data_IF_745539682433
#
_entry.id   IF_745539682433
#
_cell.length_a   1.000
_cell.length_b   1.000
_cell.length_c   1.000
_cell.angle_alpha   90.00
_cell.angle_beta   90.00
_cell.angle_gamma   90.00
#
_symmetry.space_group_name_H-M   'P 1'
#
loop_
_entity.id
_entity.type
_entity.pdbx_description
1 polymer ?
#
# COMPACT_ATOMS: atom_id res chain seq x y z
N UNK A 1 2.28 2.93 17.41
CA UNK A 1 1.17 2.93 16.33
C UNK A 1 -0.08 3.72 16.18
N UNK A 2 -0.52 4.14 16.89
CA UNK A 2 -1.58 4.72 16.97
C UNK A 2 -1.78 5.60 15.85
N UNK A 3 -1.01 6.59 15.30
CA UNK A 3 -0.40 7.60 14.46
C UNK A 3 -1.04 7.09 13.11
N UNK A 4 -0.43 5.95 12.39
CA UNK A 4 -1.13 5.67 11.08
C UNK A 4 -2.45 5.66 10.80
N UNK A 5 -3.53 5.38 11.74
CA UNK A 5 -5.02 4.88 11.47
C UNK A 5 -5.37 6.49 11.58
N UNK A 6 -5.20 7.52 12.59
CA UNK A 6 -5.81 8.35 13.14
C UNK A 6 -5.21 9.19 11.37
N UNK A 7 -4.39 9.39 10.86
CA UNK A 7 -4.24 9.89 9.49
C UNK A 7 -5.56 9.57 8.38
N UNK A 8 -5.86 8.24 8.27
CA UNK A 8 -6.77 7.79 7.57
C UNK A 8 -8.30 8.10 7.49
N UNK A 9 -8.44 9.16 8.56
CA UNK A 9 -9.77 9.21 9.22
C UNK A 9 -10.21 10.20 8.32
N UNK A 10 -9.97 11.31 8.21
CA UNK A 10 -10.73 12.69 7.29
C UNK A 10 -10.74 11.88 5.63
N UNK A 11 -10.45 11.09 4.92
CA UNK A 11 -10.91 10.68 3.71
C UNK A 11 -11.62 9.26 3.63
N UNK A 12 -11.92 8.72 4.86
CA UNK A 12 -12.90 7.54 4.66
C UNK A 12 -14.24 7.57 5.15
N UNK A 13 -15.21 6.88 5.04
CA UNK A 13 -16.17 6.80 5.13
C UNK A 13 -16.37 6.51 6.77
N UNK A 14 -17.46 7.27 7.31
CA UNK A 14 -17.77 7.02 8.93
C UNK A 14 -18.38 5.47 8.97
N UNK A 15 -17.50 4.90 10.48
CA UNK A 15 -17.68 3.67 10.62
C UNK A 15 -17.48 2.44 9.96
N UNK A 16 -16.32 2.81 8.96
CA UNK A 16 -15.95 1.54 7.83
C UNK A 16 -14.43 0.91 8.91
N UNK A 17 -14.53 -0.16 8.87
CA UNK A 17 -13.22 -1.38 9.03
C UNK A 17 -12.46 -0.73 8.33
N UNK A 18 -10.89 -0.17 8.86
CA UNK A 18 -10.04 0.24 7.81
C UNK A 18 -9.01 -1.24 7.87
N UNK A 19 -8.35 -1.33 6.80
CA UNK A 19 -7.46 -1.87 6.51
C UNK A 19 -6.48 -0.48 6.28
N UNK A 20 -5.70 0.09 6.78
CA UNK A 20 -4.48 0.92 6.98
C UNK A 20 -3.01 0.19 6.42
N UNK A 21 -2.73 0.40 5.54
CA UNK A 21 -1.19 0.15 5.04
C UNK A 21 -0.10 0.75 4.54
N UNK A 22 0.66 0.87 5.46
CA UNK A 22 2.10 1.91 5.17
C UNK A 22 2.84 0.81 4.78
N UNK A 23 3.51 0.95 3.33
CA UNK A 23 4.39 0.54 2.66
C UNK A 23 5.53 1.30 2.14
N UNK A 24 6.57 0.89 3.25
CA UNK A 24 7.75 1.84 3.83
C UNK A 24 8.90 1.05 2.24
N UNK A 25 10.19 1.07 3.09
CA UNK A 25 11.34 0.81 2.20
C UNK A 25 11.55 -0.43 3.01
N UNK A 26 12.13 -0.53 4.50
CA UNK A 26 12.06 -1.87 5.22
C UNK A 26 11.21 -2.95 5.84
N UNK A 27 9.79 -2.30 5.57
CA UNK A 27 8.87 -2.72 6.50
C UNK A 27 7.08 -2.59 5.72
N UNK A 28 6.09 -3.19 5.70
CA UNK A 28 4.89 -2.43 5.22
C UNK A 28 4.07 -2.88 6.86
N UNK A 29 3.63 -2.05 7.46
CA UNK A 29 2.77 -2.06 8.39
C UNK A 29 1.05 -2.46 8.14
N UNK A 30 0.49 -3.16 8.80
CA UNK A 30 -1.27 -2.87 8.53
C UNK A 30 -1.32 -3.22 9.57
N UNK A 31 -2.61 -2.21 9.40
CA UNK A 31 -3.62 -1.57 10.98
C UNK A 31 -4.89 -1.72 10.73
N UNK A 32 -5.51 -2.25 11.31
CA UNK A 32 -6.84 -2.88 11.27
C UNK A 32 -7.57 -2.38 12.40
N UNK A 33 -8.71 -1.25 11.90
CA UNK A 33 -9.66 -0.42 12.75
C UNK A 33 -10.84 0.48 12.63
N UNK A 34 -11.32 0.80 13.11
CA UNK A 34 -12.50 1.72 12.99
C UNK A 34 -11.69 3.57 13.59
N UNK A 35 -12.25 3.63 14.60
CA UNK A 35 -11.76 5.03 15.34
C UNK A 35 -10.68 4.69 15.92
N UNK A 36 -10.40 3.81 16.09
CA UNK A 36 -8.85 3.63 17.09
C UNK A 36 -8.12 2.32 16.29
N UNK A 37 -6.85 1.97 16.24
CA UNK A 37 -6.43 0.29 15.89
C UNK A 37 -6.62 -0.51 16.83
N UNK A 38 -7.88 -1.38 16.30
CA UNK A 38 -7.80 -2.93 16.60
C UNK A 38 -6.81 -4.26 16.83
N UNK A 39 -5.84 -3.81 15.73
CA UNK A 39 -4.83 -4.61 15.26
C UNK A 39 -4.10 -4.43 14.64
N UNK A 40 -2.65 -4.88 14.66
CA UNK A 40 -1.74 -4.43 13.81
C UNK A 40 -0.48 -5.56 13.51
N UNK A 41 -0.22 -5.33 12.79
CA UNK A 41 1.22 -6.11 12.66
C UNK A 41 2.22 -5.50 11.26
N UNK A 42 3.34 -5.85 11.75
CA UNK A 42 4.41 -5.03 10.82
C UNK A 42 5.41 -6.15 10.37
N UNK A 43 5.54 -6.26 8.79
CA UNK A 43 5.79 -7.30 8.12
C UNK A 43 7.51 -6.76 7.81
N UNK A 44 8.31 -7.57 8.12
CA UNK A 44 9.66 -7.23 8.00
C UNK A 44 10.29 -7.45 6.10
N UNK A 45 9.55 -6.55 5.46
CA UNK A 45 8.96 -6.12 4.17
C UNK A 45 8.98 -5.17 3.12
N UNK A 46 9.46 -4.47 2.05
CA UNK A 46 9.24 -3.19 2.01
C UNK A 46 9.94 -3.36 0.17
N UNK A 47 9.83 -2.14 -0.15
CA UNK A 47 10.13 -1.71 -1.48
C UNK A 47 11.68 -2.66 -1.43
N UNK A 48 12.40 -1.83 -0.40
CA UNK A 48 14.13 -1.69 -0.91
C UNK A 48 14.86 -3.39 -0.37
N UNK A 49 13.70 -3.73 0.47
CA UNK A 49 14.35 -5.12 0.86
C UNK A 49 13.69 -6.34 -0.45
N UNK A 50 12.91 -6.33 -1.23
CA UNK A 50 12.03 -7.71 -2.19
C UNK A 50 13.39 -6.88 -3.15
N UNK A 51 13.42 -5.51 -3.34
CA UNK A 51 14.63 -4.76 -4.38
C UNK A 51 15.79 -5.57 -4.02
N UNK A 52 16.46 -5.70 -3.55
CA UNK A 52 17.33 -6.02 -2.96
C UNK A 52 18.01 -7.66 -2.77
N UNK A 53 17.06 -8.32 -2.30
CA UNK A 53 16.55 -9.49 -2.44
C UNK A 53 16.51 -10.56 -3.46
N UNK A 54 15.36 -10.15 -4.30
CA UNK A 54 14.91 -10.83 -5.57
C UNK A 54 15.12 -9.76 -6.60
N UNK A 55 15.05 -8.52 -6.62
CA UNK A 55 14.83 -7.80 -8.12
C UNK A 55 16.00 -7.05 -8.44
N UNK A 56 16.99 -7.04 -7.83
CA UNK A 56 18.19 -6.55 -8.35
C UNK A 56 18.61 -6.65 -9.43
N UNK A 57 18.27 -7.45 -10.31
CA UNK A 57 18.91 -8.01 -11.68
C UNK A 57 17.75 -7.55 -12.15
N UNK A 58 16.57 -6.93 -12.07
CA UNK A 58 15.35 -6.72 -12.82
C UNK A 58 13.81 -8.03 -12.04
N UNK A 59 12.93 -7.48 -12.61
CA UNK A 59 11.79 -8.01 -12.70
C UNK A 59 12.06 -9.38 -13.63
N UNK A 60 12.32 -10.91 -13.21
CA UNK A 60 12.22 -12.01 -14.36
C UNK A 60 11.06 -13.09 -13.52
N UNK A 61 10.60 -13.81 -14.37
CA UNK A 61 9.41 -14.86 -14.17
C UNK A 61 9.51 -15.39 -12.78
N UNK A 62 11.01 -15.71 -12.55
CA UNK A 62 11.66 -16.82 -11.71
C UNK A 62 11.66 -16.10 -10.31
N UNK A 63 12.26 -14.54 -10.43
CA UNK A 63 12.43 -13.60 -9.39
C UNK A 63 11.15 -12.74 -9.10
N UNK A 64 9.84 -12.94 -9.92
CA UNK A 64 8.59 -11.95 -9.24
C UNK A 64 8.17 -13.69 -8.69
N UNK A 65 8.41 -14.82 -9.13
CA UNK A 65 7.63 -15.62 -8.56
C UNK A 65 8.21 -15.96 -7.24
N UNK A 66 9.04 -16.15 -6.91
CA UNK A 66 9.97 -15.80 -5.83
C UNK A 66 10.12 -14.65 -4.96
N UNK A 67 9.27 -13.27 -5.17
CA UNK A 67 8.97 -12.28 -4.36
C UNK A 67 8.20 -12.19 -3.72
N UNK A 68 6.68 -12.85 -4.82
CA UNK A 68 5.82 -13.05 -4.75
C UNK A 68 5.61 -14.14 -3.54
N UNK A 69 5.92 -15.35 -3.77
CA UNK A 69 5.85 -16.27 -2.64
C UNK A 69 6.38 -15.95 -1.37
N UNK A 70 7.10 -14.83 -1.27
CA UNK A 70 7.78 -14.30 0.25
C UNK A 70 6.81 -13.16 0.58
N UNK A 71 6.52 -12.74 -0.13
CA UNK A 71 5.43 -11.76 0.39
C UNK A 71 4.25 -12.16 0.92
N UNK A 72 3.40 -13.24 0.54
CA UNK A 72 2.92 -14.21 0.31
C UNK A 72 2.92 -14.91 1.70
N UNK A 73 3.76 -15.42 1.83
CA UNK A 73 3.86 -15.97 3.10
C UNK A 73 3.99 -14.97 4.63
N UNK A 74 5.16 -13.98 4.16
CA UNK A 74 4.26 -13.06 5.16
C UNK A 74 3.75 -12.53 5.74
N UNK A 75 2.47 -12.52 4.17
CA UNK A 75 1.15 -12.17 4.68
C UNK A 75 0.25 -13.13 5.41
N UNK A 76 0.38 -14.55 5.07
CA UNK A 76 -0.27 -15.45 6.07
C UNK A 76 0.27 -14.98 7.66
N UNK A 77 1.16 -15.12 7.60
CA UNK A 77 1.82 -14.73 9.46
C UNK A 77 1.21 -13.83 10.10
N UNK A 78 0.67 -12.66 9.02
CA UNK A 78 0.31 -11.11 9.58
C UNK A 78 -1.18 -11.36 9.35
N UNK A 79 -2.20 -12.28 8.78
CA UNK A 79 -3.47 -12.76 9.24
C UNK A 79 -4.06 -13.46 10.14
N UNK A 80 -2.57 -14.11 10.91
CA UNK A 80 -2.86 -14.43 12.29
C UNK A 80 -3.18 -13.53 13.46
N UNK A 81 -2.23 -12.21 13.22
CA UNK A 81 -2.34 -11.26 13.46
C UNK A 81 -3.33 -10.18 13.58
N UNK A 82 -3.63 -9.98 12.43
CA UNK A 82 -4.63 -8.62 11.80
C UNK A 82 -5.61 -9.36 10.49
N UNK A 83 -6.95 -9.54 11.27
CA UNK A 83 -8.11 -10.06 10.90
C UNK A 83 -8.59 -9.58 9.78
N UNK A 84 -8.01 -9.37 8.43
CA UNK A 84 -8.28 -8.70 6.91
C UNK A 84 -9.36 -8.58 6.72
N UNK A 85 -10.36 -10.04 6.75
CA UNK A 85 -11.43 -10.28 6.01
C UNK A 85 -12.52 -9.64 6.92
N UNK A 86 -12.37 -8.70 7.85
CA UNK A 86 -13.16 -7.87 8.42
C UNK A 86 -12.70 -6.13 8.06
N UNK A 87 -12.01 -5.90 7.39
CA UNK A 87 -11.83 -5.30 6.41
C UNK A 87 -12.86 -4.63 5.77
N UNK A 88 -13.89 -3.52 5.29
CA UNK A 88 -14.34 -2.66 4.29
C UNK A 88 -14.45 -1.58 4.26
N UNK A 89 -13.29 -1.59 4.08
CA UNK A 89 -11.87 -0.49 3.16
C UNK A 89 -10.48 -0.59 3.50
N UNK A 90 -10.00 -0.56 1.72
CA UNK A 90 -8.24 -0.44 1.97
C UNK A 90 -7.66 0.74 1.83
N UNK A 91 -7.04 1.19 2.58
CA UNK A 91 -6.05 2.51 3.07
C UNK A 91 -4.56 1.88 2.39
N UNK A 92 -3.94 2.58 1.64
CA UNK A 92 -2.78 2.82 1.43
C UNK A 92 -2.26 3.97 1.43
N UNK A 93 -1.03 4.03 2.14
CA UNK A 93 -0.55 5.08 2.43
C UNK A 93 1.37 4.91 1.68
N UNK A 94 2.25 6.27 1.68
CA UNK A 94 3.38 5.77 1.25
C UNK A 94 3.68 6.00 -0.08
N UNK A 95 5.10 6.48 -0.27
CA UNK A 95 5.32 6.68 -2.00
C UNK A 95 5.47 5.47 -2.96
N UNK A 96 4.84 4.30 -1.89
CA UNK A 96 4.79 3.54 -3.71
C UNK A 96 3.84 3.46 -4.27
N UNK A 97 2.41 3.78 -3.16
CA UNK A 97 1.39 3.92 -3.37
C UNK A 97 0.55 4.81 -4.01
N UNK A 98 1.09 5.98 -3.82
CA UNK A 98 1.00 7.35 -4.33
C UNK A 98 1.38 7.00 -5.53
N UNK A 99 2.70 6.35 -6.25
CA UNK A 99 3.15 6.34 -7.60
C UNK A 99 2.10 5.31 -8.24
N UNK A 100 1.73 4.26 -7.75
CA UNK A 100 0.70 3.21 -8.66
C UNK A 100 -0.34 4.26 -8.84
N UNK A 101 -0.89 5.01 -7.86
CA UNK A 101 -2.70 5.44 -8.17
C UNK A 101 -2.07 6.98 -8.92
N UNK A 102 -1.19 7.18 -8.60
CA UNK A 102 -0.66 8.70 -10.08
C UNK A 102 -0.51 8.03 -11.46
N UNK A 103 0.29 6.64 -11.28
CA UNK A 103 0.09 6.25 -12.44
C UNK A 103 -1.57 5.64 -13.13
N UNK A 104 -1.77 4.86 -12.50
CA UNK A 104 -3.16 4.84 -12.70
C UNK A 104 -4.19 5.99 -12.97
N UNK A 105 -4.21 7.19 -12.59
CA UNK A 105 -4.65 8.35 -12.71
C UNK A 105 -4.17 8.56 -13.99
N UNK A 106 -3.03 8.40 -14.88
CA UNK A 106 -2.37 9.12 -15.72
C UNK A 106 -2.04 10.65 -15.37
N UNK A 107 -1.52 10.52 -13.94
CA UNK A 107 -1.34 12.05 -13.95
C UNK A 107 0.89 12.31 -14.17
N UNK A 108 0.52 13.31 -14.75
CA UNK A 108 1.82 13.84 -15.17
C UNK A 108 3.46 14.03 -14.25
N UNK A 109 2.17 14.48 -13.32
CA UNK A 109 3.39 15.30 -11.83
C UNK A 109 2.47 15.16 -10.81
N UNK A 110 3.54 15.28 -9.70
CA UNK A 110 2.84 14.75 -8.47
C UNK A 110 2.18 15.80 -8.15
N UNK A 111 0.35 15.86 -8.38
CA UNK A 111 -0.82 16.55 -7.59
C UNK A 111 -1.35 16.10 -6.19
N UNK A 112 -0.96 16.54 -5.11
CA UNK A 112 -1.58 16.23 -3.84
C UNK A 112 -2.83 16.02 -4.03
N UNK A 113 -3.49 16.85 -4.29
CA UNK A 113 -5.30 17.01 -4.52
C UNK A 113 -5.96 16.16 -4.96
N UNK A 114 -5.60 15.39 -6.45
CA UNK A 114 -5.92 14.33 -7.05
C UNK A 114 -5.74 13.00 -6.48
N UNK A 115 -4.20 12.95 -5.41
CA UNK A 115 -4.06 11.50 -4.49
C UNK A 115 -4.64 11.45 -3.77
N UNK A 116 -4.64 12.85 -2.17
CA UNK A 116 -5.10 12.57 -1.71
C UNK A 116 -6.89 12.06 -1.25
N UNK A 117 -7.36 10.85 -0.55
CA UNK A 117 -8.42 9.99 -0.82
C UNK A 117 -8.77 9.73 -2.18
N UNK A 118 -7.83 9.71 -3.36
CA UNK A 118 -8.44 8.69 -4.81
C UNK A 118 -8.82 7.59 -4.11
N UNK A 119 -9.38 6.98 -4.78
CA UNK A 119 -10.24 6.04 -4.99
C UNK A 119 -10.22 5.08 -6.62
N UNK A 120 -9.59 3.98 -6.28
CA UNK A 120 -9.40 3.09 -7.60
C UNK A 120 -10.16 2.10 -7.65
N UNK A 121 -10.35 1.53 -8.42
CA UNK A 121 -10.94 -0.12 -8.50
C UNK A 121 -9.64 -1.13 -8.01
N UNK A 122 -10.26 -1.99 -7.68
CA UNK A 122 -9.59 -3.26 -7.03
C UNK A 122 -8.69 -3.53 -8.76
N UNK A 123 -9.03 -3.70 -9.71
CA UNK A 123 -8.68 -4.19 -10.32
C UNK A 123 -8.02 -3.08 -11.19
N UNK A 124 -8.18 -1.68 -11.46
CA UNK A 124 -7.39 -0.55 -11.73
C UNK A 124 -6.25 -0.69 -11.03
N UNK A 125 -6.05 -0.66 -9.75
CA UNK A 125 -5.21 -0.78 -8.74
C UNK A 125 -4.16 -1.67 -8.95
N UNK A 126 -4.21 -3.54 -9.13
CA UNK A 126 -3.34 -4.34 -9.95
C UNK A 126 -2.93 -3.95 -11.29
N UNK A 127 -3.83 -3.80 -12.22
CA UNK A 127 -3.38 -3.21 -13.02
C UNK A 127 -1.80 -2.43 -13.64
N UNK A 128 -2.00 -1.38 -12.59
CA UNK A 128 -1.24 -0.04 -12.37
C UNK A 128 0.11 -1.14 -11.86
N UNK A 129 -0.08 -1.86 -10.79
CA UNK A 129 1.38 -2.38 -10.27
C UNK A 129 1.56 -3.11 -11.35
N UNK A 130 1.26 -4.17 -11.87
CA UNK A 130 1.66 -4.90 -13.09
C UNK A 130 1.94 -3.86 -13.86
N UNK A 131 1.76 -2.63 -14.44
CA UNK A 131 2.10 -1.89 -15.47
C UNK A 131 3.77 -1.58 -14.94
N UNK A 132 3.55 -0.98 -13.31
CA UNK A 132 4.90 -0.15 -12.77
C UNK A 132 5.78 -1.33 -12.28
N UNK A 133 5.35 -2.38 -12.12
CA UNK A 133 6.63 -3.93 -11.78
C UNK A 133 7.08 -3.80 -12.96
N UNK A 134 6.41 -3.48 -14.22
CA UNK A 134 7.35 -4.21 -15.62
C UNK A 134 7.60 -2.94 -16.67
N UNK A 135 7.91 -1.60 -15.33
CA UNK A 135 8.14 -0.87 -16.44
C UNK A 135 9.65 -0.48 -16.47
N UNK A 136 10.10 0.20 -17.52
CA UNK A 136 11.93 0.12 -17.73
C UNK A 136 12.44 1.29 -17.46
N UNK A 137 13.70 1.12 -16.99
CA UNK A 137 14.18 2.51 -16.29
C UNK A 137 14.00 3.67 -17.24
N UNK A 138 13.64 3.98 -18.19
CA UNK A 138 13.68 4.97 -19.25
C UNK A 138 12.05 5.62 -18.84
N UNK A 139 11.24 4.34 -18.84
CA UNK A 139 9.78 5.31 -17.98
C UNK A 139 9.52 5.68 -17.27
N UNK A 140 10.08 5.10 -15.98
CA UNK A 140 10.67 5.74 -14.73
C UNK A 140 10.82 7.10 -14.53
N UNK A 141 11.85 7.46 -15.52
CA UNK A 141 12.67 8.84 -15.17
C UNK A 141 12.07 9.47 -16.03
N UNK A 142 11.02 9.06 -16.69
CA UNK A 142 9.71 9.89 -17.43
C UNK A 142 8.91 10.37 -16.33
N UNK A 143 8.71 9.78 -15.61
CA UNK A 143 7.61 9.99 -14.18
C UNK A 143 7.73 11.31 -13.33
N UNK A 144 7.66 12.00 -14.01
CA UNK A 144 7.40 13.30 -12.81
C UNK A 144 7.03 13.31 -11.52
N UNK A 145 5.87 12.37 -11.16
CA UNK A 145 5.38 12.04 -9.62
C UNK A 145 6.30 11.07 -8.59
N UNK A 146 7.41 10.24 -9.78
CA UNK A 146 8.08 9.61 -9.06
C UNK A 146 9.39 10.19 -8.54
N UNK A 147 9.63 9.82 -7.35
CA UNK A 147 10.94 10.71 -7.17
C UNK A 147 12.08 10.08 -7.25
N UNK A 148 13.30 10.94 -7.87
CA UNK A 148 14.53 10.11 -8.28
C UNK A 148 14.95 9.06 -7.32
N UNK A 149 15.27 9.11 -5.85
CA UNK A 149 15.46 8.13 -5.07
C UNK A 149 14.66 6.96 -4.81
N UNK A 150 13.45 6.77 -5.46
CA UNK A 150 12.28 5.60 -5.85
C UNK A 150 12.31 5.01 -6.64
N UNK A 151 12.91 5.44 -7.85
CA UNK A 151 12.99 4.63 -9.13
C UNK A 151 13.57 3.08 -9.25
N UNK A 152 14.45 3.03 -8.55
CA UNK A 152 15.23 1.95 -8.17
C UNK A 152 14.46 0.53 -7.88
N UNK A 153 13.72 0.81 -6.51
CA UNK A 153 12.62 0.38 -5.79
C UNK A 153 11.29 0.05 -5.87
N UNK A 154 10.94 0.67 -6.72
CA UNK A 154 9.25 1.58 -7.17
C UNK A 154 8.41 -0.12 -7.52
N UNK A 155 9.43 -0.87 -8.59
CA UNK A 155 8.66 -2.01 -9.31
C UNK A 155 8.71 -3.35 -8.19
N UNK A 156 9.79 -3.47 -6.78
CA UNK A 156 9.34 -4.38 -5.59
C UNK A 156 8.44 -3.91 -5.02
N UNK A 157 8.43 -2.44 -4.64
CA UNK A 157 7.38 -2.04 -4.10
C UNK A 157 6.00 -2.08 -4.63
N UNK A 158 5.53 -1.90 -5.99
CA UNK A 158 4.51 -2.33 -6.78
C UNK A 158 3.85 -3.42 -6.67
N UNK A 159 4.69 -4.55 -6.22
CA UNK A 159 4.94 -5.73 -6.15
C UNK A 159 4.25 -6.36 -4.96
N UNK A 160 4.78 -5.91 -3.75
CA UNK A 160 4.40 -5.79 -2.41
C UNK A 160 3.16 -5.35 -2.68
N UNK A 161 2.56 -4.16 -2.99
CA UNK A 161 1.43 -3.46 -2.99
C UNK A 161 0.37 -4.50 -3.52
N UNK A 162 0.17 -5.00 -4.31
CA UNK A 162 -0.67 -5.99 -5.62
C UNK A 162 -0.56 -7.16 -4.55
N UNK A 163 -0.10 -7.85 -4.14
CA UNK A 163 -0.41 -9.04 -3.04
C UNK A 163 -0.56 -8.82 -1.54
N UNK A 164 -0.50 -7.50 -0.87
CA UNK A 164 -1.20 -6.87 0.05
C UNK A 164 -2.90 -6.90 -0.44
N UNK A 165 -2.88 -6.46 -1.49
CA UNK A 165 -4.25 -6.03 -2.37
C UNK A 165 -5.52 -7.42 -2.60
N UNK A 166 -3.93 -7.80 -3.46
CA UNK A 166 -4.92 -9.41 -3.81
C UNK A 166 -5.13 -10.42 -2.79
N UNK A 167 -5.01 -10.22 -1.35
CA UNK A 167 -4.66 -11.25 0.09
C UNK A 167 -5.85 -10.41 0.77
N UNK A 168 -6.32 -9.09 0.98
CA UNK A 168 -7.28 -8.37 1.45
C UNK A 168 -8.32 -8.65 1.06
N UNK A 169 -8.40 -8.64 -0.73
CA UNK A 169 -9.67 -9.04 -1.85
C UNK A 169 -10.27 -10.26 -1.61
N UNK A 170 -8.83 -11.62 -1.32
CA UNK A 170 -9.24 -12.47 -1.29
C UNK A 170 -10.11 -13.01 0.33
N UNK A 171 -9.31 -12.26 1.25
CA UNK A 171 -10.08 -12.52 2.53
C UNK A 171 -11.44 -11.79 2.69
N UNK A 172 -11.56 -10.69 1.87
CA UNK A 172 -12.84 -10.11 2.49
C UNK A 172 -14.06 -10.78 1.56
N UNK A 173 -13.57 -11.58 0.29
CA UNK A 173 -14.52 -12.11 -0.86
C UNK A 173 -14.92 -13.59 0.04
N UNK A 174 -13.86 -14.31 1.19
CA UNK A 174 -14.38 -15.54 1.19
C UNK A 174 -14.97 -14.89 2.45
N UNK A 175 -14.92 -14.09 3.22
CA UNK A 175 -16.30 -13.98 4.31
C UNK A 175 -17.67 -13.10 4.07
N UNK A 176 -17.19 -12.92 2.22
CA UNK A 176 -18.77 -12.40 2.08
C UNK A 176 -18.75 -11.01 1.71
N UNK A 177 -18.04 -10.25 1.79
CA UNK A 177 -18.00 -8.79 1.51
C UNK A 177 -16.84 -8.20 1.02
N UNK A 178 -16.74 -8.50 -0.21
CA UNK A 178 -15.54 -8.30 -1.31
C UNK A 178 -15.37 -6.71 -1.20
N UNK A 179 -13.78 -6.81 -0.91
CA UNK A 179 -13.14 -4.89 -1.11
C UNK A 179 -13.36 -5.25 -2.70
N UNK A 180 -13.55 -3.85 -3.19
CA UNK A 180 -13.91 -3.34 -4.69
C UNK A 180 -12.88 -2.72 -4.68
N UNK A 181 -12.74 -1.16 -4.02
CA UNK A 181 -11.88 -0.37 -4.12
C UNK A 181 -10.30 -0.29 -3.27
N UNK A 182 -9.47 0.48 -3.44
CA UNK A 182 -8.62 1.19 -2.28
C UNK A 182 -8.68 2.52 -2.59
N UNK A 183 -8.18 3.05 -1.67
CA UNK A 183 -8.14 4.51 -1.07
C UNK A 183 -6.83 4.86 -0.71
N UNK A 184 -5.97 5.71 -1.49
CA UNK A 184 -4.53 6.68 -1.55
C UNK A 184 -4.85 7.68 -0.10
N UNK A 185 -3.74 7.94 0.81
CA UNK A 185 -3.91 8.82 1.53
C UNK A 185 -2.85 9.40 1.37
N UNK A 186 -2.21 10.52 1.71
CA UNK A 186 -1.30 11.25 1.66
C UNK A 186 -0.34 10.97 3.09
N UNK A 187 -1.56 11.49 4.03
CA UNK A 187 -0.99 11.33 6.02
C UNK A 187 -0.54 10.26 6.28
N UNK A 188 0.41 10.46 6.56
CA UNK A 188 1.46 9.32 7.00
C UNK A 188 1.65 9.60 8.49
N UNK A 189 2.28 8.28 9.00
CA UNK A 189 2.32 8.60 10.93
C UNK A 189 2.99 9.59 11.89
N UNK A 190 3.49 10.72 10.51
CA UNK A 190 3.63 12.12 11.07
C UNK A 190 2.88 12.92 11.32
N UNK A 191 1.79 12.87 10.18
CA UNK A 191 0.30 13.81 10.41
C UNK A 191 -0.55 13.25 11.45
N UNK A 192 -0.29 11.46 12.00
CA UNK A 192 -1.64 11.32 13.02
C UNK A 192 -0.77 11.52 14.46
N UNK A 193 1.29 11.50 14.59
CA UNK A 193 1.51 12.37 15.73
C UNK A 193 1.08 13.38 15.66
N UNK A 194 1.11 14.13 14.88
CA UNK A 194 0.89 15.69 14.96
C UNK A 194 -0.51 16.48 15.47
N UNK A 195 -1.55 15.08 14.93
CA UNK A 195 -2.88 15.28 15.59
C UNK A 195 -2.78 14.64 16.53
N UNK A 196 -2.47 13.75 17.10
CA UNK A 196 -2.57 13.21 18.86
C UNK A 196 -2.12 13.83 19.53
N UNK A 197 -1.40 15.06 19.39
CA UNK A 197 -0.59 15.97 20.20
C UNK A 197 -1.60 17.19 20.56
N UNK A 198 -2.00 17.46 19.57
CA UNK A 198 -3.13 18.61 19.02
C UNK A 198 -4.72 18.23 20.18
N UNK A 199 -5.22 16.79 19.62
CA UNK A 199 -6.08 16.46 20.36
C UNK A 199 -5.97 16.59 22.25
N UNK A 200 -4.71 15.91 22.83
CA UNK A 200 -4.42 16.00 24.01
C UNK A 200 -4.05 17.14 24.79
N UNK A 201 -4.52 18.52 23.86
CA UNK A 201 -3.95 19.42 24.53
C UNK A 201 -5.70 19.66 25.05
#
# INVERSE_FOLDING_TARGET
MTGVQTCALPICAPGATRLVVDLGGGSTELVLGVDAPAAAFSMDTGSVRVTERYLAGGPTPAAEAAARAHVRALLDTAGEHVPLARATELVGLAGTITTVTAHALGLTDFDPQALDGARLSVEDTLASCEAVLHSTAAERESWRYLRPGRRDVIAAGALVWSEVVARAVEQTTAAGSPLTTTVTSLHDILDGIALSLVEGA
#
